data_IF_915037621788
#
_entry.id   IF_915037621788
#
_cell.length_a   1.000
_cell.length_b   1.000
_cell.length_c   1.000
_cell.angle_alpha   90.00
_cell.angle_beta   90.00
_cell.angle_gamma   90.00
#
_symmetry.space_group_name_H-M   'P 1'
#
loop_
_entity.id
_entity.type
_entity.pdbx_description
1 polymer ?
#
# COMPACT_ATOMS: atom_id res chain seq x y z
N UNK A 1 16.68 38.69 1.20
CA UNK A 1 15.11 39.31 1.80
C UNK A 1 14.12 38.01 1.83
N UNK A 2 14.35 37.92 3.21
CA UNK A 2 13.07 36.95 4.05
C UNK A 2 11.89 38.01 4.02
N UNK A 3 11.05 38.19 3.06
CA UNK A 3 9.85 38.22 2.81
C UNK A 3 9.06 37.56 3.84
N UNK A 4 8.23 38.03 4.87
CA UNK A 4 7.26 36.88 5.24
C UNK A 4 6.10 36.48 4.77
N UNK A 5 5.56 35.35 5.05
CA UNK A 5 4.95 34.52 3.98
C UNK A 5 3.25 35.38 4.55
N UNK A 6 3.21 35.82 5.79
CA UNK A 6 1.96 36.64 6.20
C UNK A 6 1.82 37.79 5.80
N UNK A 7 2.76 38.87 4.89
CA UNK A 7 3.18 39.29 3.97
C UNK A 7 2.57 39.64 2.84
N UNK A 8 3.32 38.20 2.52
CA UNK A 8 2.92 37.76 0.74
C UNK A 8 1.67 37.38 0.74
N UNK A 9 0.99 36.71 2.47
CA UNK A 9 -0.85 36.47 2.16
C UNK A 9 -1.61 37.99 2.55
N UNK A 10 -1.18 38.74 2.69
CA UNK A 10 -1.67 39.99 2.98
C UNK A 10 -2.15 40.82 1.82
N UNK A 11 -0.32 40.70 0.72
CA UNK A 11 -0.30 41.45 -0.18
C UNK A 11 -1.72 40.62 -1.18
N UNK A 12 -1.72 39.41 -1.13
CA UNK A 12 -2.64 38.51 -2.18
C UNK A 12 -4.21 38.46 -1.67
N UNK A 13 -4.05 39.33 -0.60
CA UNK A 13 -5.63 39.60 -0.15
C UNK A 13 -5.96 40.84 -0.42
N UNK A 14 -5.13 42.01 -0.13
CA UNK A 14 -5.71 43.18 -0.67
C UNK A 14 -5.92 43.15 -2.55
N UNK A 15 -5.29 41.98 -3.12
CA UNK A 15 -4.89 42.33 -4.27
C UNK A 15 -6.28 42.05 -5.04
N UNK A 16 -6.98 40.54 -4.25
CA UNK A 16 -8.46 40.22 -4.65
C UNK A 16 -9.23 40.58 -3.98
N UNK A 17 -9.55 41.71 -2.58
CA UNK A 17 -10.59 42.62 -2.78
C UNK A 17 -10.38 43.75 -3.74
N UNK A 18 -9.77 44.38 -3.86
CA UNK A 18 -9.88 45.01 -5.21
C UNK A 18 -10.59 45.51 -6.84
N UNK A 19 -11.51 43.97 -7.33
CA UNK A 19 -11.97 43.35 -8.14
C UNK A 19 -11.37 43.27 -9.42
N UNK A 20 -10.02 43.70 -9.27
CA UNK A 20 -9.54 42.46 -10.53
C UNK A 20 -8.55 41.08 -10.27
N UNK A 21 -9.52 40.11 -10.77
CA UNK A 21 -8.87 38.70 -10.33
C UNK A 21 -7.55 38.90 -11.18
N UNK A 22 -6.69 38.94 -10.44
CA UNK A 22 -5.55 38.91 -11.28
C UNK A 22 -4.92 37.38 -11.40
N UNK A 23 -4.87 36.72 -12.21
CA UNK A 23 -4.73 35.47 -12.29
C UNK A 23 -3.53 34.52 -12.24
N UNK A 24 -2.27 34.94 -11.87
CA UNK A 24 -1.30 34.65 -10.74
C UNK A 24 -1.41 34.82 -9.83
N UNK A 25 -1.91 35.59 -9.24
CA UNK A 25 -1.68 35.99 -7.78
C UNK A 25 -2.78 34.66 -6.87
N UNK A 26 -3.68 34.27 -7.47
CA UNK A 26 -5.02 33.17 -6.92
C UNK A 26 -3.98 31.84 -6.65
N UNK A 27 -2.88 31.43 -7.72
CA UNK A 27 -2.22 29.99 -7.52
C UNK A 27 -1.49 29.92 -6.32
N UNK A 28 -0.48 31.68 -5.79
CA UNK A 28 0.30 31.74 -5.43
C UNK A 28 -0.39 31.67 -3.93
N UNK A 29 -1.45 32.38 -3.83
CA UNK A 29 -2.68 32.11 -2.09
C UNK A 29 -2.40 30.58 -2.10
N UNK A 30 -3.08 29.92 -3.18
CA UNK A 30 -3.14 28.38 -2.91
C UNK A 30 -2.67 27.73 -2.88
N UNK A 31 -1.03 27.99 -2.95
CA UNK A 31 0.23 27.24 -2.81
C UNK A 31 0.46 27.63 -1.45
N UNK A 32 0.63 29.19 -0.73
CA UNK A 32 0.95 29.16 0.77
C UNK A 32 -0.34 28.77 1.75
N UNK A 33 -1.63 28.49 0.59
CA UNK A 33 -2.58 27.79 2.31
C UNK A 33 -2.46 26.56 2.45
N UNK A 34 -2.12 25.53 1.18
CA UNK A 34 -1.44 24.21 1.21
C UNK A 34 -0.63 24.24 2.37
N UNK A 35 0.65 24.94 2.01
CA UNK A 35 1.79 25.30 2.92
C UNK A 35 1.62 25.55 4.51
N UNK A 36 0.41 26.09 4.73
CA UNK A 36 -0.02 26.79 6.43
C UNK A 36 -1.28 25.71 7.01
N UNK A 37 -1.58 25.03 6.14
CA UNK A 37 -2.39 23.67 7.01
C UNK A 37 -4.62 24.81 7.47
N UNK A 38 -4.08 26.12 7.15
CA UNK A 38 -5.76 26.63 7.53
C UNK A 38 -6.32 26.47 6.21
N UNK A 39 -7.36 25.66 6.63
CA UNK A 39 -7.88 24.63 5.04
C UNK A 39 -9.37 25.19 5.16
N UNK A 40 -9.88 25.73 6.07
CA UNK A 40 -11.14 25.91 5.68
C UNK A 40 -11.57 27.33 4.35
N UNK A 41 -10.90 27.86 4.69
CA UNK A 41 -10.67 28.89 3.87
C UNK A 41 -10.37 28.68 2.50
N UNK A 42 -9.56 27.56 2.16
CA UNK A 42 -8.91 26.59 0.78
C UNK A 42 -9.97 26.42 0.23
N UNK A 43 -10.86 25.58 0.67
CA UNK A 43 -12.23 24.73 0.29
C UNK A 43 -12.77 25.82 -0.73
N UNK A 44 -13.58 26.55 -0.21
CA UNK A 44 -14.53 27.74 -0.09
C UNK A 44 -14.11 28.74 -1.47
N UNK A 45 -12.77 29.02 -1.50
CA UNK A 45 -11.81 29.88 -2.65
C UNK A 45 -11.76 29.05 -3.96
N UNK A 46 -11.09 27.72 -4.08
CA UNK A 46 -10.86 27.20 -4.66
C UNK A 46 -12.34 26.67 -5.69
N UNK A 47 -13.20 26.26 -5.02
CA UNK A 47 -14.95 26.08 -5.28
C UNK A 47 -15.47 27.01 -6.39
N UNK A 48 -15.24 28.70 -5.61
CA UNK A 48 -15.73 29.60 -6.65
C UNK A 48 -14.47 29.88 -7.82
N UNK A 49 -13.34 29.45 -7.73
CA UNK A 49 -12.14 29.35 -8.65
C UNK A 49 -12.32 28.78 -9.77
N UNK A 50 -13.05 27.37 -9.60
CA UNK A 50 -13.07 26.46 -10.39
C UNK A 50 -13.98 26.44 -11.26
N UNK A 51 -15.26 27.64 -11.69
CA UNK A 51 -16.21 27.97 -12.60
C UNK A 51 -15.36 28.74 -14.05
N UNK A 52 -14.43 29.05 -13.82
CA UNK A 52 -14.11 29.85 -14.86
C UNK A 52 -12.41 29.57 -15.42
N UNK A 53 -11.60 28.91 -15.38
CA UNK A 53 -10.33 28.73 -15.95
C UNK A 53 -9.56 28.09 -16.96
N UNK A 54 -8.79 28.58 -17.42
CA UNK A 54 -7.47 28.60 -18.78
C UNK A 54 -6.85 27.20 -17.57
N UNK A 55 -5.44 27.09 -18.46
CA UNK A 55 -4.21 26.00 -17.81
C UNK A 55 -4.01 25.84 -16.22
N UNK A 56 -4.11 27.40 -15.47
CA UNK A 56 -4.47 27.77 -14.35
C UNK A 56 -5.07 26.82 -13.54
N UNK A 57 -6.48 26.47 -13.69
CA UNK A 57 -7.44 25.70 -13.21
C UNK A 57 -6.69 24.56 -13.18
N UNK A 58 -6.55 24.19 -14.22
CA UNK A 58 -6.19 22.68 -13.91
C UNK A 58 -4.93 22.23 -12.92
N UNK A 59 -3.61 23.50 -13.21
CA UNK A 59 -2.68 23.00 -12.13
C UNK A 59 -3.29 23.13 -10.52
N UNK A 60 -4.29 24.34 -10.30
CA UNK A 60 -4.46 24.55 -9.03
C UNK A 60 -5.91 22.81 -8.42
N UNK A 61 -6.69 22.76 -9.18
CA UNK A 61 -7.73 21.27 -9.25
C UNK A 61 -6.64 20.17 -8.88
N UNK A 62 -5.29 20.13 -9.67
CA UNK A 62 -4.55 19.12 -9.18
C UNK A 62 -3.56 18.95 -7.86
N UNK A 63 -3.45 20.31 -7.20
CA UNK A 63 -2.82 20.39 -6.16
C UNK A 63 -4.20 19.87 -5.14
N UNK A 64 -4.93 20.86 -5.25
CA UNK A 64 -6.32 20.11 -4.12
C UNK A 64 -6.70 18.58 -4.59
N UNK A 65 -6.26 17.74 -5.54
CA UNK A 65 -6.58 16.26 -5.08
C UNK A 65 -5.19 16.04 -4.46
N UNK A 66 -4.40 16.37 -4.35
CA UNK A 66 -2.97 16.11 -4.06
C UNK A 66 -2.85 16.43 -2.67
N UNK A 67 -3.40 17.11 -1.96
CA UNK A 67 -3.60 17.66 -0.61
C UNK A 67 -4.80 16.64 -0.19
N UNK A 68 -5.65 16.36 -0.82
CA UNK A 68 -6.92 16.05 -0.40
C UNK A 68 -7.10 14.31 -0.17
N UNK A 69 -5.85 13.76 -1.37
CA UNK A 69 -5.74 12.49 -1.36
C UNK A 69 -4.66 12.31 -0.03
N UNK A 70 -3.58 12.78 -0.02
CA UNK A 70 -2.90 13.13 1.58
C UNK A 70 -3.61 13.07 2.86
N UNK A 71 -5.05 13.58 2.81
CA UNK A 71 -5.99 13.75 4.18
C UNK A 71 -7.06 12.37 3.80
N UNK A 72 -6.79 11.33 3.43
CA UNK A 72 -7.55 10.19 2.62
C UNK A 72 -8.98 10.60 2.61
N UNK A 73 -9.61 11.96 1.96
CA UNK A 73 -10.36 12.44 1.71
C UNK A 73 -11.15 11.95 0.27
N UNK A 74 -11.11 10.90 -0.24
CA UNK A 74 -11.26 10.38 -1.34
C UNK A 74 -12.47 10.62 -2.08
N UNK A 75 -13.61 11.02 -1.49
CA UNK A 75 -14.92 11.41 -2.01
C UNK A 75 -14.43 12.72 -3.03
N UNK A 76 -13.68 13.68 -1.64
CA UNK A 76 -13.71 15.07 -2.27
C UNK A 76 -13.00 14.62 -3.86
N UNK A 77 -11.74 13.86 -3.70
CA UNK A 77 -10.82 13.55 -4.93
C UNK A 77 -12.06 13.58 -6.55
N UNK A 78 -12.77 12.41 -6.14
CA UNK A 78 -13.53 11.78 -7.27
C UNK A 78 -14.58 12.97 -7.15
N UNK A 79 -15.02 13.81 -7.01
CA UNK A 79 -15.80 14.92 -7.19
C UNK A 79 -15.28 16.38 -7.88
N UNK A 80 -13.64 16.12 -7.56
CA UNK A 80 -12.82 17.11 -8.04
C UNK A 80 -12.62 16.39 -9.79
N UNK A 81 -12.15 15.55 -9.69
CA UNK A 81 -11.71 14.77 -10.66
C UNK A 81 -12.71 14.40 -11.72
N UNK A 82 -14.34 14.47 -11.58
CA UNK A 82 -15.22 14.08 -12.28
C UNK A 82 -15.23 15.67 -12.62
N UNK A 83 -15.26 16.68 -12.16
CA UNK A 83 -15.60 18.34 -12.78
C UNK A 83 -14.51 18.44 -13.64
N UNK A 84 -13.06 17.93 -13.40
CA UNK A 84 -11.93 18.07 -14.36
C UNK A 84 -12.20 17.11 -15.65
N UNK A 85 -12.72 16.02 -15.80
CA UNK A 85 -13.36 15.08 -16.98
C UNK A 85 -14.23 15.30 -17.70
N UNK A 86 -15.25 15.88 -17.10
CA UNK A 86 -16.79 16.86 -17.75
C UNK A 86 -15.90 17.85 -18.55
N UNK A 87 -15.17 18.39 -18.13
CA UNK A 87 -14.68 19.75 -18.91
C UNK A 87 -13.51 19.08 -20.07
N UNK A 88 -12.43 17.98 -19.99
CA UNK A 88 -12.00 17.52 -20.91
C UNK A 88 -12.20 15.98 -20.91
N UNK A 89 -12.76 15.84 -21.68
CA UNK A 89 -13.55 14.27 -22.04
C UNK A 89 -12.50 13.57 -22.79
N UNK A 90 -10.97 14.24 -23.43
CA UNK A 90 -10.72 13.24 -24.22
C UNK A 90 -9.29 13.09 -23.53
N UNK A 91 -9.14 13.74 -22.34
CA UNK A 91 -7.81 13.66 -21.08
C UNK A 91 -7.90 12.52 -20.85
N UNK A 92 -7.16 11.25 -21.21
CA UNK A 92 -7.20 10.04 -20.46
C UNK A 92 -6.31 9.85 -19.47
N UNK A 93 -5.23 10.81 -19.28
CA UNK A 93 -4.89 11.00 -17.87
C UNK A 93 -5.72 11.22 -16.35
N UNK A 94 -7.20 12.00 -16.92
CA UNK A 94 -7.34 12.01 -16.21
C UNK A 94 -8.35 11.00 -15.44
N UNK A 95 -9.02 10.36 -16.45
CA UNK A 95 -9.44 9.45 -16.24
C UNK A 95 -8.78 8.21 -15.70
N UNK A 96 -7.66 7.98 -16.12
CA UNK A 96 -6.52 7.02 -15.01
C UNK A 96 -6.51 7.39 -13.73
N UNK A 97 -6.40 8.65 -13.42
CA UNK A 97 -6.37 9.12 -12.11
C UNK A 97 -7.60 9.09 -11.21
N UNK A 98 -8.64 8.93 -12.22
CA UNK A 98 -10.16 8.35 -11.42
C UNK A 98 -10.14 7.01 -10.93
N UNK A 99 -9.77 6.03 -11.86
CA UNK A 99 -10.18 5.03 -12.04
C UNK A 99 -9.01 4.40 -10.77
N UNK A 100 -7.52 5.18 -10.51
CA UNK A 100 -6.88 4.83 -9.57
C UNK A 100 -7.58 5.16 -8.25
N UNK A 101 -8.21 6.18 -8.07
CA UNK A 101 -9.27 6.74 -7.15
C UNK A 101 -10.21 5.74 -6.88
N UNK A 102 -10.58 4.93 -7.28
CA UNK A 102 -11.81 3.77 -6.87
C UNK A 102 -10.53 2.76 -6.05
N UNK A 103 -9.75 2.47 -7.04
CA UNK A 103 -8.83 1.37 -6.25
C UNK A 103 -8.31 2.07 -5.00
N UNK A 104 -8.45 3.17 -4.81
CA UNK A 104 -7.31 3.80 -3.03
C UNK A 104 -8.38 3.78 -2.25
N UNK A 105 -10.02 3.15 -3.21
CA UNK A 105 -10.99 3.18 -2.29
C UNK A 105 -11.52 1.84 -2.00
N UNK A 106 -10.97 0.70 -2.36
CA UNK A 106 -11.16 -0.67 -2.95
C UNK A 106 -12.25 -0.46 -3.14
N UNK A 107 -12.83 0.28 -4.38
CA UNK A 107 -13.80 -0.58 -5.61
C UNK A 107 -13.01 -0.87 -6.27
N UNK A 108 -12.77 -1.65 -6.61
CA UNK A 108 -12.06 -2.41 -8.05
C UNK A 108 -12.80 -2.87 -9.18
N UNK A 109 -14.34 -2.58 -8.50
CA UNK A 109 -15.19 -3.29 -9.88
C UNK A 109 -15.59 -1.56 -10.68
N UNK A 110 -15.65 -0.72 -10.06
CA UNK A 110 -15.77 0.98 -10.35
C UNK A 110 -14.50 1.17 -11.65
N UNK A 111 -13.21 0.96 -11.01
CA UNK A 111 -11.85 0.89 -11.14
C UNK A 111 -11.92 0.11 -12.43
N UNK A 112 -12.09 -1.08 -12.64
CA UNK A 112 -12.33 -1.40 -13.57
C UNK A 112 -13.21 -1.39 -15.06
N UNK A 113 -14.65 -0.66 -14.83
CA UNK A 113 -15.08 0.40 -15.79
C UNK A 113 -14.69 1.17 -16.33
N UNK A 114 -13.83 2.02 -15.20
CA UNK A 114 -13.16 3.17 -15.95
C UNK A 114 -11.95 2.91 -17.40
N UNK A 115 -11.07 1.71 -16.42
CA UNK A 115 -10.47 1.41 -17.13
C UNK A 115 -9.99 0.39 -18.44
N UNK A 116 -11.38 -0.33 -18.46
CA UNK A 116 -11.92 -0.83 -19.88
C UNK A 116 -12.28 0.42 -20.95
N UNK A 117 -13.40 1.69 -20.71
CA UNK A 117 -13.73 2.36 -21.27
C UNK A 117 -12.35 3.15 -21.91
N UNK A 118 -10.78 2.93 -21.13
CA UNK A 118 -10.01 3.68 -21.22
C UNK A 118 -9.24 3.09 -22.47
N UNK A 119 -9.25 1.45 -22.22
CA UNK A 119 -8.88 0.43 -23.01
C UNK A 119 -9.67 0.63 -24.97
N UNK A 120 -10.97 0.91 -24.69
CA UNK A 120 -11.62 0.94 -25.94
C UNK A 120 -11.31 2.17 -26.74
N UNK A 121 -10.91 2.79 -25.92
CA UNK A 121 -10.41 4.70 -26.32
C UNK A 121 -8.84 4.06 -27.21
N UNK A 122 -8.04 3.86 -26.24
CA UNK A 122 -6.35 3.65 -26.68
C UNK A 122 -6.12 2.15 -25.71
N UNK A 123 -6.25 1.23 -26.87
CA UNK A 123 -5.59 -0.26 -26.17
C UNK A 123 -4.28 -0.77 -25.72
N UNK A 124 -3.59 0.29 -25.67
CA UNK A 124 -2.24 0.89 -25.43
C UNK A 124 -1.99 1.89 -24.58
N UNK A 125 -2.88 1.95 -23.59
CA UNK A 125 -2.71 2.63 -22.78
C UNK A 125 -2.04 2.02 -21.22
N UNK A 126 -0.98 1.94 -21.05
CA UNK A 126 0.04 1.17 -20.08
C UNK A 126 -0.49 1.32 -18.79
N UNK A 127 -1.08 2.55 -18.02
CA UNK A 127 -1.58 2.57 -16.72
C UNK A 127 -2.77 1.87 -16.42
N UNK A 128 -3.91 1.76 -17.53
CA UNK A 128 -5.02 0.91 -17.32
C UNK A 128 -5.15 -0.32 -17.78
N UNK A 129 -4.04 -0.89 -18.60
CA UNK A 129 -3.41 -1.75 -18.51
C UNK A 129 -3.00 -2.56 -17.62
N UNK A 130 -2.10 -1.84 -16.85
CA UNK A 130 -1.26 -2.52 -15.15
C UNK A 130 -2.24 -2.16 -14.31
N UNK A 131 -2.84 -1.52 -14.27
CA UNK A 131 -4.18 -1.64 -13.34
C UNK A 131 -5.31 -2.81 -13.08
N UNK A 132 -5.65 -2.67 -14.47
CA UNK A 132 -5.99 -4.03 -14.68
C UNK A 132 -5.70 -4.94 -14.79
N UNK A 133 -4.81 -5.32 -14.69
CA UNK A 133 -3.52 -6.84 -14.49
C UNK A 133 -4.00 -7.18 -13.11
N UNK A 134 -3.30 -5.63 -12.26
CA UNK A 134 -3.21 -5.50 -11.03
C UNK A 134 -4.33 -5.94 -10.20
N UNK A 135 -6.08 -5.28 -10.80
CA UNK A 135 -7.07 -5.56 -10.34
C UNK A 135 -7.60 -7.23 -10.70
N UNK A 136 -7.24 -7.84 -11.28
CA UNK A 136 -7.60 -9.09 -11.42
C UNK A 136 -6.09 -10.17 -11.11
N UNK A 137 -5.50 -9.74 -10.87
CA UNK A 137 -4.67 -10.87 -9.77
C UNK A 137 -5.12 -10.74 -8.92
N UNK A 138 -5.23 -9.51 -8.36
CA UNK A 138 -4.98 -9.44 -6.72
C UNK A 138 -7.12 -9.46 -6.57
N UNK A 139 -7.85 -8.81 -7.17
CA UNK A 139 -9.02 -9.00 -6.50
C UNK A 139 -10.00 -9.88 -6.91
N UNK A 140 -9.52 -9.85 -7.87
CA UNK A 140 -10.57 -11.24 -8.85
C UNK A 140 -10.09 -12.92 -8.96
N UNK A 141 -8.36 -12.98 -8.45
CA UNK A 141 -7.77 -13.83 -8.33
C UNK A 141 -7.28 -14.85 -9.55
N UNK A 142 -7.57 -13.94 -10.56
CA UNK A 142 -7.48 -14.22 -12.02
C UNK A 142 -5.68 -13.86 -12.25
N UNK A 143 -5.07 -15.04 -12.06
CA UNK A 143 -3.37 -15.09 -12.16
C UNK A 143 -3.32 -14.72 -13.62
N UNK A 144 -3.43 -15.50 -14.23
CA UNK A 144 -3.65 -15.92 -15.57
C UNK A 144 -3.67 -14.54 -16.81
N UNK A 145 -5.03 -13.68 -16.47
CA UNK A 145 -5.25 -12.71 -17.19
C UNK A 145 -4.27 -11.56 -16.57
N UNK A 146 -4.57 -11.52 -15.29
CA UNK A 146 -3.45 -10.31 -14.11
C UNK A 146 -1.97 -10.15 -14.72
N UNK A 147 -1.62 -11.23 -15.11
CA UNK A 147 -0.10 -11.27 -15.25
C UNK A 147 0.02 -11.06 -17.11
N UNK A 148 -0.87 -11.40 -17.63
CA UNK A 148 -0.46 -11.04 -19.18
C UNK A 148 -1.00 -9.35 -19.23
N UNK A 149 -1.61 -9.44 -18.93
CA UNK A 149 -2.11 -7.32 -18.85
C UNK A 149 -1.10 -6.83 -17.84
N UNK A 150 -0.73 -7.42 -16.93
CA UNK A 150 0.60 -6.36 -16.30
C UNK A 150 2.01 -6.40 -16.99
N UNK A 151 2.53 -7.66 -17.54
CA UNK A 151 2.92 -7.55 -18.47
C UNK A 151 2.94 -7.10 -20.03
N UNK A 152 2.01 -6.19 -20.23
CA UNK A 152 1.83 -5.74 -21.88
C UNK A 152 1.65 -4.39 -21.01
N UNK A 153 1.16 -3.68 -20.02
CA UNK A 153 1.60 -2.60 -19.50
C UNK A 153 2.70 -1.87 -19.12
N UNK A 154 3.17 -2.87 -18.22
CA UNK A 154 4.37 -2.21 -17.91
C UNK A 154 5.75 -1.91 -18.51
N UNK A 155 6.25 -0.34 -18.51
CA UNK A 155 7.44 -0.37 -19.09
C UNK A 155 8.03 0.66 -17.85
N UNK A 156 9.71 0.04 -17.99
CA UNK A 156 10.10 0.53 -16.90
C UNK A 156 10.88 2.08 -16.95
N UNK A 157 10.60 2.64 -18.17
CA UNK A 157 10.54 4.05 -18.37
C UNK A 157 9.56 4.63 -18.10
N UNK A 158 7.98 4.23 -17.62
CA UNK A 158 7.35 4.85 -17.77
C UNK A 158 7.34 4.86 -16.09
N UNK A 159 7.13 6.82 -15.58
CA UNK A 159 6.96 7.26 -14.33
C UNK A 159 6.09 6.99 -13.51
N UNK A 160 4.69 6.73 -14.06
CA UNK A 160 3.88 6.38 -13.59
C UNK A 160 3.49 4.85 -13.22
N UNK A 161 4.10 4.26 -13.36
CA UNK A 161 3.95 3.08 -13.22
C UNK A 161 5.49 2.14 -12.39
N UNK A 162 6.23 3.34 -12.12
CA UNK A 162 7.36 3.04 -11.09
C UNK A 162 7.11 2.84 -9.47
N UNK A 163 6.06 1.64 -10.01
CA UNK A 163 5.81 0.97 -8.38
C UNK A 163 5.89 0.30 -7.81
N UNK A 164 6.44 -0.12 -6.99
CA UNK A 164 6.78 -1.57 -6.18
C UNK A 164 5.60 -2.58 -6.28
N UNK A 165 4.39 -1.59 -5.87
CA UNK A 165 2.81 -2.93 -6.48
C UNK A 165 3.18 -4.19 -7.35
N UNK A 166 3.52 -3.41 -8.63
CA UNK A 166 3.26 -3.95 -9.78
C UNK A 166 4.09 -4.91 -10.32
N UNK A 167 5.38 -4.65 -9.90
CA UNK A 167 6.87 -5.41 -9.75
C UNK A 167 6.24 -6.21 -8.86
N UNK A 168 6.07 -6.30 -7.71
CA UNK A 168 5.82 -7.14 -6.73
C UNK A 168 4.48 -8.23 -7.19
N UNK A 169 3.86 -7.99 -7.80
CA UNK A 169 2.38 -8.52 -8.10
C UNK A 169 2.75 -9.35 -9.64
N UNK A 170 3.26 -9.09 -10.32
CA UNK A 170 3.44 -9.41 -11.74
C UNK A 170 4.69 -10.52 -11.52
N UNK A 171 5.61 -10.02 -10.44
CA UNK A 171 6.62 -12.02 -10.03
C UNK A 171 5.85 -12.34 -9.73
N UNK A 172 4.98 -12.53 -8.29
CA UNK A 172 4.07 -13.31 -7.81
C UNK A 172 3.59 -13.99 -8.44
N UNK A 173 2.51 -13.21 -9.37
CA UNK A 173 1.60 -13.98 -10.51
C UNK A 173 2.88 -15.22 -11.39
N UNK A 174 3.76 -14.39 -12.06
CA UNK A 174 5.06 -15.31 -12.82
C UNK A 174 5.08 -16.48 -11.91
N UNK A 175 5.63 -16.43 -10.23
CA UNK A 175 5.87 -17.49 -9.79
C UNK A 175 5.01 -18.77 -9.76
N UNK A 176 3.35 -18.42 -9.23
CA UNK A 176 2.63 -19.28 -9.00
C UNK A 176 2.02 -19.94 -10.59
N UNK A 177 2.61 -19.31 -11.56
CA UNK A 177 2.51 -19.65 -12.92
C UNK A 177 3.57 -20.77 -13.29
N UNK A 178 4.63 -21.00 -12.18
CA UNK A 178 5.67 -21.66 -12.70
C UNK A 178 6.69 -21.05 -13.75
N UNK A 179 6.72 -19.99 -13.80
CA UNK A 179 7.51 -19.07 -14.55
C UNK A 179 8.57 -17.91 -13.83
N UNK A 180 9.71 -19.02 -12.96
CA UNK A 180 10.15 -18.31 -11.97
C UNK A 180 11.19 -17.85 -12.41
N UNK A 181 11.70 -17.97 -13.59
CA UNK A 181 13.40 -17.71 -14.19
C UNK A 181 12.85 -16.07 -14.46
N UNK A 182 11.63 -16.08 -15.61
CA UNK A 182 11.04 -14.77 -15.45
C UNK A 182 10.35 -13.55 -14.49
N UNK A 183 10.31 -14.65 -13.58
CA UNK A 183 9.72 -14.05 -12.33
C UNK A 183 11.31 -13.49 -11.64
N UNK A 184 12.23 -13.75 -11.56
CA UNK A 184 13.51 -13.53 -10.72
C UNK A 184 13.68 -11.66 -11.62
N UNK A 185 13.71 -12.04 -13.19
CA UNK A 185 13.95 -11.13 -13.79
C UNK A 185 13.18 -9.30 -13.25
N UNK A 186 11.84 -9.82 -12.97
CA UNK A 186 10.77 -8.29 -12.91
C UNK A 186 11.26 -8.12 -11.83
N UNK A 187 11.83 -8.66 -10.71
CA UNK A 187 12.35 -8.37 -9.41
C UNK A 187 13.51 -7.97 -9.40
N UNK A 188 14.67 -8.55 -10.34
CA UNK A 188 15.61 -7.82 -10.56
C UNK A 188 15.38 -6.64 -11.39
N UNK A 189 14.58 -6.16 -12.08
CA UNK A 189 14.17 -4.35 -12.69
C UNK A 189 13.86 -4.12 -12.10
N UNK A 190 12.93 -4.57 -10.99
CA UNK A 190 12.29 -3.80 -9.51
C UNK A 190 13.23 -3.33 -8.78
N UNK A 191 14.09 -3.81 -8.36
CA UNK A 191 15.68 -3.45 -7.48
C UNK A 191 16.15 -2.42 -8.38
N UNK A 192 16.74 -2.68 -9.57
CA UNK A 192 17.33 -1.81 -10.44
C UNK A 192 17.03 -0.30 -10.81
N UNK A 193 15.56 -0.55 -10.40
CA UNK A 193 14.29 0.86 -10.09
C UNK A 193 14.67 1.53 -8.65
N UNK A 194 14.76 1.21 -8.16
CA UNK A 194 14.92 1.49 -6.43
C UNK A 194 13.55 0.98 -5.76
N UNK A 195 12.77 0.21 -6.29
CA UNK A 195 11.41 0.08 -5.75
C UNK A 195 11.84 -1.30 -4.86
N UNK A 196 12.66 -2.04 -4.45
CA UNK A 196 12.99 -3.32 -3.81
C UNK A 196 14.38 -2.57 -2.80
N UNK A 197 14.48 -2.63 -1.93
CA UNK A 197 16.22 -3.15 -1.71
C UNK A 197 17.17 -4.41 -2.51
N UNK A 198 16.91 -5.34 -2.71
CA UNK A 198 17.27 -6.34 -3.43
C UNK A 198 16.55 -7.31 -3.98
N UNK A 199 16.48 -8.38 -5.24
CA UNK A 199 15.65 -8.49 -5.78
C UNK A 199 14.61 -9.74 -4.84
N UNK A 200 15.70 -10.36 -3.74
CA UNK A 200 15.55 -11.37 -2.93
C UNK A 200 14.72 -10.33 -1.64
N UNK A 201 15.10 -9.13 -1.40
CA UNK A 201 14.36 -8.41 -0.12
C UNK A 201 13.69 -7.39 -1.03
N UNK A 202 11.88 -7.99 -0.81
CA UNK A 202 11.00 -7.05 -1.58
C UNK A 202 10.01 -6.18 -0.42
N UNK A 203 10.37 -6.50 0.71
CA UNK A 203 9.13 -5.53 1.37
C UNK A 203 9.38 -4.08 0.91
N UNK A 204 8.29 -3.75 1.32
CA UNK A 204 7.52 -1.80 0.39
C UNK A 204 8.22 -1.13 1.32
N UNK A 205 8.05 -0.96 2.48
CA UNK A 205 8.05 -0.23 4.20
C UNK A 205 9.47 -0.55 4.41
N UNK A 206 10.46 0.07 4.69
CA UNK A 206 11.61 -0.44 5.08
C UNK A 206 12.27 0.77 5.70
N UNK A 207 12.94 0.41 6.80
CA UNK A 207 13.63 1.60 7.40
C UNK A 207 15.35 1.32 6.68
N UNK A 208 16.09 2.62 6.46
CA UNK A 208 17.24 2.12 5.99
C UNK A 208 18.19 2.54 7.17
N UNK A 209 19.72 1.28 6.49
CA UNK A 209 20.80 1.32 7.55
C UNK A 209 20.40 0.25 8.49
N UNK A 210 19.26 -0.43 8.39
CA UNK A 210 19.04 -1.88 8.71
C UNK A 210 20.10 -3.08 8.16
N UNK A 211 20.18 -3.76 8.64
CA UNK A 211 21.31 -5.03 8.27
C UNK A 211 20.56 -5.86 7.57
N UNK A 212 20.54 -6.37 5.69
CA UNK A 212 19.89 -7.54 5.60
C UNK A 212 20.50 -8.75 5.13
N UNK A 213 20.32 -9.81 6.20
CA UNK A 213 20.49 -11.04 5.76
C UNK A 213 19.08 -11.67 5.80
N UNK A 214 19.62 -13.08 5.29
CA UNK A 214 18.12 -14.11 5.21
C UNK A 214 18.71 -15.27 6.30
N UNK A 215 19.56 -15.21 6.81
CA UNK A 215 19.83 -16.16 7.37
C UNK A 215 20.59 -15.38 9.04
N UNK A 216 19.67 -15.68 10.08
CA UNK A 216 20.55 -14.86 11.53
C UNK A 216 20.95 -15.82 12.82
N UNK A 217 22.32 -15.58 13.15
CA UNK A 217 22.29 -16.63 14.78
C UNK A 217 21.61 -15.75 15.69
N UNK A 218 21.43 -16.73 16.63
CA UNK A 218 20.95 -16.01 17.86
C UNK A 218 22.00 -14.86 18.17
N UNK A 219 22.85 -15.04 18.55
CA UNK A 219 23.96 -14.19 18.87
C UNK A 219 23.49 -12.53 17.96
N UNK A 220 23.64 -12.68 16.62
CA UNK A 220 23.29 -11.54 15.93
C UNK A 220 22.26 -10.31 16.33
N UNK A 221 21.18 -11.27 16.87
CA UNK A 221 19.49 -10.55 17.12
C UNK A 221 19.82 -9.43 17.82
N UNK A 222 20.85 -9.49 18.95
CA UNK A 222 21.06 -8.50 20.44
C UNK A 222 19.66 -9.00 21.00
N UNK A 223 19.30 -9.85 21.01
CA UNK A 223 18.22 -11.15 21.77
C UNK A 223 18.16 -11.73 22.78
N UNK A 224 19.70 -12.91 22.67
CA UNK A 224 20.49 -13.87 22.88
C UNK A 224 19.92 -14.35 23.90
N UNK A 225 19.79 -13.72 24.76
CA UNK A 225 19.50 -13.74 26.47
C UNK A 225 17.59 -14.61 26.50
N UNK A 226 17.07 -13.54 25.77
CA UNK A 226 15.40 -13.55 26.16
C UNK A 226 15.34 -15.20 24.97
N UNK A 227 15.90 -15.18 24.06
CA UNK A 227 15.60 -16.38 22.29
C UNK A 227 15.86 -17.69 23.40
N UNK A 228 17.23 -17.53 24.10
CA UNK A 228 17.24 -18.55 24.97
C UNK A 228 16.83 -19.17 26.14
N UNK A 229 15.54 -18.24 26.60
CA UNK A 229 14.83 -18.44 27.51
C UNK A 229 13.83 -19.46 26.69
N UNK A 230 13.31 -18.35 25.55
CA UNK A 230 12.48 -19.31 24.96
C UNK A 230 12.75 -20.98 24.43
N UNK A 231 14.19 -20.74 24.22
CA UNK A 231 14.56 -22.46 23.82
C UNK A 231 14.54 -23.26 25.34
N UNK A 232 14.81 -22.80 26.08
CA UNK A 232 14.77 -23.32 27.83
C UNK A 232 12.83 -24.06 27.51
N UNK A 233 11.88 -22.67 27.84
CA UNK A 233 10.92 -23.21 27.94
C UNK A 233 9.67 -23.92 27.19
N UNK A 234 10.41 -24.26 25.32
CA UNK A 234 9.92 -25.04 24.29
C UNK A 234 9.40 -25.97 24.74
N UNK A 235 9.34 -26.57 25.37
CA UNK A 235 8.35 -28.18 25.74
C UNK A 235 7.26 -27.14 26.35
N UNK A 236 6.75 -26.67 26.97
CA UNK A 236 5.65 -26.22 27.93
C UNK A 236 4.97 -25.30 26.34
N UNK A 237 5.45 -24.47 25.58
CA UNK A 237 4.93 -23.79 24.67
C UNK A 237 4.33 -25.11 23.41
N UNK A 238 5.32 -26.60 23.27
CA UNK A 238 4.55 -27.16 22.60
C UNK A 238 3.58 -27.87 23.00
N UNK A 239 3.72 -28.23 24.29
CA UNK A 239 2.47 -29.48 24.90
C UNK A 239 1.25 -28.83 24.45
N UNK A 240 1.22 -27.47 25.31
CA UNK A 240 0.17 -26.35 24.89
C UNK A 240 -0.49 -26.64 23.71
N UNK A 241 0.38 -25.76 22.94
CA UNK A 241 0.02 -26.19 21.55
C UNK A 241 -0.67 -27.76 20.32
N UNK A 242 0.02 -28.43 21.14
CA UNK A 242 -0.64 -30.15 20.70
C UNK A 242 -1.64 -30.33 21.29
N UNK A 243 -2.24 -29.68 23.12
CA UNK A 243 -3.32 -29.87 23.67
C UNK A 243 -4.42 -28.82 23.03
N UNK A 244 -4.42 -27.62 22.58
CA UNK A 244 -4.84 -26.68 21.94
C UNK A 244 -5.37 -27.43 20.72
N UNK A 245 -4.52 -27.83 20.05
CA UNK A 245 -4.49 -28.56 18.79
C UNK A 245 -6.24 -29.72 18.19
N UNK A 246 -5.60 -30.79 19.70
CA UNK A 246 -6.58 -31.34 19.97
C UNK A 246 -8.19 -31.24 20.17
N UNK A 247 -7.93 -30.61 20.98
CA UNK A 247 -8.86 -29.57 22.06
C UNK A 247 -9.52 -28.66 21.14
N UNK A 248 -9.13 -27.77 20.81
CA UNK A 248 -10.10 -26.44 20.48
C UNK A 248 -9.58 -26.35 18.74
N UNK A 249 -9.45 -27.15 18.04
CA UNK A 249 -8.92 -27.20 16.66
C UNK A 249 -9.51 -25.84 15.60
N UNK A 250 -10.86 -25.33 15.76
CA UNK A 250 -11.82 -24.55 15.28
C UNK A 250 -11.14 -23.05 15.85
N UNK A 251 -10.44 -23.16 16.47
CA UNK A 251 -9.41 -21.85 16.78
C UNK A 251 -8.85 -21.31 16.14
N UNK A 252 -8.04 -22.40 15.32
CA UNK A 252 -7.03 -22.16 14.12
C UNK A 252 -7.17 -21.94 13.32
N UNK A 253 -6.97 -20.39 13.04
CA UNK A 253 -7.50 -19.86 11.39
C UNK A 253 -6.08 -20.14 10.57
N UNK A 254 -7.00 -20.11 9.01
CA UNK A 254 -6.48 -20.43 8.03
C UNK A 254 -4.99 -19.45 7.47
N UNK A 255 -4.42 -19.07 7.42
CA UNK A 255 -3.04 -18.83 7.31
C UNK A 255 -3.32 -18.32 5.82
N UNK A 256 -2.88 -17.25 5.27
CA UNK A 256 -3.79 -16.21 4.20
C UNK A 256 -3.22 -16.99 2.55
N UNK A 257 -3.82 -16.28 1.65
CA UNK A 257 -3.73 -16.61 0.16
C UNK A 257 -2.83 -17.31 -0.60
N UNK A 258 -1.43 -17.84 -0.02
CA UNK A 258 0.48 -17.57 -0.09
C UNK A 258 0.56 -19.34 -0.47
N UNK A 259 -0.45 -20.19 -0.38
CA UNK A 259 -0.91 -21.29 -0.58
C UNK A 259 -0.57 -21.85 -1.82
N UNK A 260 0.05 -22.63 -2.44
CA UNK A 260 -0.41 -23.41 -3.48
C UNK A 260 -0.91 -24.58 -3.63
N UNK A 261 -0.53 -25.09 -2.33
CA UNK A 261 -1.26 -26.78 -1.82
C UNK A 261 -1.46 -26.81 -0.27
N UNK A 262 -2.46 -27.53 0.09
CA UNK A 262 -2.23 -28.07 1.61
C UNK A 262 -3.20 -27.13 2.18
N UNK A 263 -3.07 -27.75 3.34
CA UNK A 263 -3.99 -26.79 5.23
C UNK A 263 -2.81 -25.85 5.42
N UNK A 264 -2.37 -24.98 5.80
CA UNK A 264 -1.74 -24.02 6.80
C UNK A 264 -2.56 -23.19 7.73
N UNK A 265 -3.03 -23.41 8.76
CA UNK A 265 -3.44 -22.99 10.21
C UNK A 265 -2.47 -22.65 10.89
N UNK A 266 -2.94 -21.50 11.58
CA UNK A 266 -2.00 -20.63 12.87
C UNK A 266 -2.90 -20.67 14.14
N UNK A 267 -2.92 -20.16 14.80
CA UNK A 267 -3.01 -20.26 16.44
C UNK A 267 -2.73 -18.53 16.93
N UNK A 268 -3.08 -17.65 17.09
CA UNK A 268 -2.86 -16.22 17.30
C UNK A 268 -2.67 -15.82 18.37
N UNK A 269 -1.91 -16.08 19.14
CA UNK A 269 -1.33 -15.82 21.06
C UNK A 269 -1.19 -13.88 20.90
N UNK A 270 -0.56 -13.27 20.23
CA UNK A 270 -0.55 -12.21 19.89
C UNK A 270 -0.66 -11.56 18.43
N UNK A 271 -1.60 -10.78 18.39
CA UNK A 271 -2.01 -10.03 16.90
C UNK A 271 -1.99 -8.52 16.97
N UNK A 272 -1.28 -7.81 15.88
CA UNK A 272 -1.35 -6.18 15.88
C UNK A 272 -0.76 -5.40 17.27
N UNK A 273 0.28 -5.69 17.87
CA UNK A 273 0.78 -5.04 18.83
C UNK A 273 -0.06 -5.42 20.26
N UNK A 274 -1.06 -6.78 20.21
CA UNK A 274 -1.68 -6.83 21.44
C UNK A 274 -2.05 -7.92 21.58
N UNK A 275 -1.96 -8.77 23.06
CA UNK A 275 -2.94 -9.99 23.14
C UNK A 275 -3.64 -9.94 22.96
N UNK A 276 -4.51 -11.60 22.39
CA UNK A 276 -5.55 -11.37 22.31
C UNK A 276 -6.25 -12.52 23.31
N UNK A 277 -6.73 -11.99 24.15
CA UNK A 277 -7.13 -11.79 25.63
C UNK A 277 -8.32 -13.19 25.46
N UNK A 278 -8.63 -13.66 24.69
CA UNK A 278 -9.76 -15.08 24.54
C UNK A 278 -8.93 -16.02 24.40
N UNK A 279 -7.98 -15.99 23.34
CA UNK A 279 -6.60 -16.96 23.05
C UNK A 279 -5.85 -17.37 24.13
N UNK A 280 -5.64 -16.24 24.67
CA UNK A 280 -4.57 -16.36 26.15
C UNK A 280 -5.24 -17.55 26.90
N UNK A 281 -6.76 -17.31 27.76
CA UNK A 281 -7.17 -18.01 28.06
C UNK A 281 -7.24 -19.65 28.02
N UNK A 282 -7.02 -20.35 26.50
CA UNK A 282 -6.72 -21.67 26.39
C UNK A 282 -5.50 -21.80 26.24
N UNK A 283 -4.45 -20.55 26.13
CA UNK A 283 -2.91 -21.01 25.92
C UNK A 283 -2.32 -19.82 27.30
N UNK A 284 -2.87 -20.38 28.34
CA UNK A 284 -2.47 -19.45 29.46
C UNK A 284 -1.14 -19.58 29.46
N UNK A 285 -0.44 -20.40 29.55
CA UNK A 285 1.28 -21.19 30.06
C UNK A 285 2.17 -20.58 29.32
N UNK A 286 1.69 -20.47 27.41
CA UNK A 286 2.06 -19.59 26.45
C UNK A 286 2.11 -18.39 26.34
N UNK A 287 0.96 -17.95 26.86
CA UNK A 287 1.04 -16.42 26.85
C UNK A 287 1.80 -15.88 27.99
N UNK A 288 1.58 -16.15 29.46
CA UNK A 288 2.42 -15.63 30.39
C UNK A 288 3.98 -15.66 29.67
N UNK A 289 4.73 -17.23 29.06
CA UNK A 289 6.55 -16.80 29.00
C UNK A 289 6.39 -15.94 27.72
N UNK A 290 5.41 -15.65 26.41
CA UNK A 290 5.29 -14.74 25.93
C UNK A 290 5.34 -12.98 26.10
N UNK A 291 4.38 -12.88 27.24
CA UNK A 291 4.79 -11.62 28.11
C UNK A 291 5.87 -11.60 28.25
N UNK A 292 6.10 -12.13 29.64
CA UNK A 292 7.58 -12.11 30.01
C UNK A 292 8.61 -11.52 28.49
N UNK A 293 8.76 -12.31 27.61
CA UNK A 293 9.31 -12.10 26.42
C UNK A 293 9.23 -10.74 25.96
N UNK A 294 7.94 -10.37 25.41
CA UNK A 294 7.74 -9.31 24.55
C UNK A 294 7.66 -7.71 25.90
N UNK A 295 7.58 -8.10 26.78
CA UNK A 295 7.75 -6.47 28.00
C UNK A 295 8.76 -6.42 28.29
N UNK A 296 9.93 -7.57 28.24
CA UNK A 296 11.60 -7.34 28.16
C UNK A 296 12.24 -7.44 27.13
N UNK A 297 11.86 -7.37 26.42
CA UNK A 297 12.30 -6.91 24.33
C UNK A 297 12.15 -6.04 24.29
N UNK A 298 13.11 -5.21 23.33
CA UNK A 298 12.59 -4.27 21.72
C UNK A 298 12.95 -5.10 20.39
N UNK A 299 12.67 -6.58 20.35
CA UNK A 299 13.28 -7.08 18.97
C UNK A 299 11.97 -7.38 19.14
N UNK A 300 10.28 -7.12 19.56
CA UNK A 300 9.22 -7.82 19.28
C UNK A 300 8.94 -6.60 18.46
N UNK A 301 7.96 -7.02 17.16
CA UNK A 301 6.96 -5.82 16.56
C UNK A 301 6.16 -6.00 15.81
N UNK A 302 5.48 -7.24 15.53
CA UNK A 302 3.78 -7.42 15.18
C UNK A 302 3.44 -8.58 15.49
N UNK A 303 3.60 -9.94 15.59
CA UNK A 303 2.79 -11.11 15.63
C UNK A 303 3.69 -12.71 16.23
N UNK A 304 2.69 -12.79 17.03
CA UNK A 304 3.01 -14.56 18.01
C UNK A 304 2.07 -15.63 17.85
N UNK A 305 2.09 -16.34 16.56
CA UNK A 305 1.31 -17.67 16.65
C UNK A 305 1.96 -18.41 16.56
N UNK A 306 1.10 -19.76 16.59
CA UNK A 306 1.85 -21.03 16.78
C UNK A 306 0.87 -21.51 15.26
N UNK A 307 1.30 -21.99 14.47
CA UNK A 307 1.40 -22.20 13.34
C UNK A 307 1.80 -24.04 13.01
N UNK A 308 0.78 -24.49 12.20
CA UNK A 308 0.51 -25.87 12.02
C UNK A 308 0.66 -26.09 10.25
N UNK A 309 1.63 -26.58 9.82
CA UNK A 309 1.50 -27.57 8.40
C UNK A 309 0.99 -29.06 8.51
N UNK A 310 -0.06 -29.31 7.79
CA UNK A 310 -0.11 -30.75 6.95
C UNK A 310 1.26 -30.95 5.75
N UNK A 311 1.23 -32.42 5.99
CA UNK A 311 2.05 -32.96 5.16
C UNK A 311 1.84 -32.56 3.84
N UNK A 312 3.05 -32.30 2.83
CA UNK A 312 3.01 -31.66 1.44
C UNK A 312 2.32 -30.44 1.53
N UNK A 313 1.77 -29.27 2.27
CA UNK A 313 1.66 -27.73 2.04
C UNK A 313 2.35 -27.30 1.53
N UNK A 314 2.98 -26.64 0.73
CA UNK A 314 3.61 -25.83 -0.29
C UNK A 314 3.16 -24.10 -0.16
N UNK A 315 4.05 -23.45 -0.07
CA UNK A 315 3.80 -21.95 -0.20
C UNK A 315 4.49 -21.49 -1.21
N UNK A 316 4.27 -20.38 -1.53
CA UNK A 316 4.77 -19.52 -3.48
C UNK A 316 6.04 -19.64 -2.40
N UNK A 317 7.62 -19.82 -2.94
CA UNK A 317 8.58 -19.75 -2.67
C UNK A 317 8.84 -18.13 -3.10
N UNK A 318 9.82 -17.52 -2.22
CA UNK A 318 10.31 -16.41 -2.50
C UNK A 318 11.43 -16.58 -3.78
#
# INVERSE_FOLDING_TARGET
MTRSWRDTLRVHEHITVKGEVCRSGASLRSMCICWIGLWQNFNTFLTKMTLRISSSGRLAAGKLIECARFRGNLYKVLQTQRSLIDRFPEDLQLQNDFGITFVMMGRPDDAKNVFRNILETDPHDNVALSYLGYIHKFYDGDIVLGVALLKKGLKAEDPRLADAKFYYHLGDGLTRLGRISESHRVYEIGADLGLFPSSFQRSLYNIEGLSAKPWWTVEQTGCSKYLKTLEREWIILREEAVALWKTHREKFLAEDNQMVSGDWVAYYIHDDGEFVTKNCEFAPKSCDVLKHFIENTKCFKAEVSQSLGKRFTRCVGL
#
